data_IF_202011151405
#
_entry.id   IF_202011151405
#
_cell.length_a   1.000
_cell.length_b   1.000
_cell.length_c   1.000
_cell.angle_alpha   90.00
_cell.angle_beta   90.00
_cell.angle_gamma   90.00
#
_symmetry.space_group_name_H-M   'P 1'
#
loop_
_entity.id
_entity.type
_entity.pdbx_description
1 polymer ?
#
# COMPACT_ATOMS: atom_id res chain seq x y z
N UNK A 1 24.51 -1.93 -11.96
CA UNK A 1 24.00 -2.39 -13.13
C UNK A 1 23.01 -3.66 -12.71
N UNK A 2 22.98 -4.84 -11.82
CA UNK A 2 22.27 -5.68 -11.06
C UNK A 2 21.65 -5.35 -10.21
N UNK A 3 22.08 -4.78 -9.50
CA UNK A 3 21.19 -4.06 -7.98
C UNK A 3 21.10 -2.38 -8.57
N UNK A 4 21.06 -1.94 -9.47
CA UNK A 4 20.58 -0.84 -10.21
C UNK A 4 19.25 -1.58 -11.27
N UNK A 5 19.23 -2.52 -11.33
CA UNK A 5 18.05 -3.33 -12.35
C UNK A 5 16.55 -4.01 -11.27
N UNK A 6 17.48 -4.58 -10.08
CA UNK A 6 16.78 -5.06 -9.29
C UNK A 6 16.14 -3.99 -8.44
N UNK A 7 16.72 -2.39 -8.14
CA UNK A 7 15.75 -1.86 -7.20
C UNK A 7 14.89 -0.99 -8.21
N UNK A 8 14.84 -1.13 -9.75
CA UNK A 8 14.10 -0.63 -10.75
C UNK A 8 12.92 -1.48 -10.78
N UNK A 9 12.96 -2.66 -10.93
CA UNK A 9 12.01 -3.67 -10.59
C UNK A 9 11.33 -3.56 -9.50
N UNK A 10 11.73 -3.71 -8.28
CA UNK A 10 11.26 -3.67 -7.23
C UNK A 10 10.64 -2.21 -6.95
N UNK A 11 10.89 -1.13 -7.26
CA UNK A 11 10.11 0.13 -6.38
C UNK A 11 9.11 0.44 -8.24
N UNK A 12 9.05 -0.37 -9.68
CA UNK A 12 8.47 -0.80 -9.87
C UNK A 12 7.02 -1.83 -9.89
N UNK A 13 6.96 -2.79 -9.11
CA UNK A 13 6.14 -3.50 -8.17
C UNK A 13 5.66 -2.60 -7.34
N UNK A 14 6.11 -1.65 -6.23
CA UNK A 14 5.48 -0.87 -5.48
C UNK A 14 4.51 0.11 -6.00
N UNK A 15 5.23 0.85 -7.44
CA UNK A 15 4.42 1.72 -8.18
C UNK A 15 2.84 0.92 -8.52
N UNK A 16 2.89 -0.39 -8.95
CA UNK A 16 1.64 -0.95 -9.64
C UNK A 16 0.53 -1.79 -8.28
N UNK A 17 1.07 -1.70 -7.51
CA UNK A 17 0.62 -1.92 -6.24
C UNK A 17 -0.29 -0.19 -5.47
N UNK A 18 0.73 0.59 -5.63
CA UNK A 18 0.27 2.13 -5.11
C UNK A 18 -0.65 2.43 -6.27
N UNK A 19 -0.26 2.44 -7.54
CA UNK A 19 -1.78 2.68 -8.46
C UNK A 19 -2.89 1.73 -8.19
N UNK A 20 -3.11 0.91 -7.49
CA UNK A 20 -4.11 0.22 -7.82
C UNK A 20 -5.01 0.44 -6.69
N UNK A 21 -4.10 0.52 -5.14
CA UNK A 21 -5.09 1.27 -4.48
C UNK A 21 -5.48 2.77 -4.20
N UNK A 22 -4.49 3.58 -4.85
CA UNK A 22 -4.99 5.14 -5.44
C UNK A 22 -6.45 5.09 -6.54
N UNK A 23 -6.36 4.62 -7.54
CA UNK A 23 -6.98 4.64 -8.46
C UNK A 23 -8.33 3.50 -8.97
N UNK A 24 -7.80 2.21 -8.12
CA UNK A 24 -9.19 1.69 -8.05
C UNK A 24 -8.98 0.73 -8.82
N UNK A 25 -10.31 0.03 -9.43
CA UNK A 25 -9.82 -0.84 -10.41
C UNK A 25 -10.44 -0.17 -11.64
N UNK A 26 -9.43 -0.75 -12.85
CA UNK A 26 -9.92 -0.67 -14.32
C UNK A 26 -9.45 -1.31 -14.75
N UNK A 27 -9.89 -1.84 -15.89
CA UNK A 27 -9.19 -2.60 -17.41
C UNK A 27 -7.29 -2.57 -17.52
N UNK A 28 -6.69 -1.19 -17.10
CA UNK A 28 -5.75 -0.94 -17.04
C UNK A 28 -4.87 -1.55 -16.47
N UNK A 29 -5.28 -1.15 -15.23
CA UNK A 29 -4.42 -1.33 -13.77
C UNK A 29 -5.02 -2.66 -13.22
N UNK A 30 -5.91 -3.58 -13.88
CA UNK A 30 -5.80 -4.82 -13.21
C UNK A 30 -4.88 -5.74 -14.26
N UNK A 31 -4.80 -5.22 -15.32
CA UNK A 31 -4.02 -5.61 -16.41
C UNK A 31 -2.16 -5.74 -16.12
N UNK A 32 -1.81 -4.07 -15.52
CA UNK A 32 -0.76 -4.46 -14.93
C UNK A 32 0.04 -4.56 -14.04
N UNK A 33 -1.28 -4.91 -13.10
CA UNK A 33 -1.00 -5.42 -11.72
C UNK A 33 -0.61 -6.85 -11.92
N UNK A 34 -1.90 -7.71 -13.21
CA UNK A 34 -1.67 -8.91 -13.36
C UNK A 34 -0.17 -9.53 -14.18
N UNK A 35 0.16 -8.50 -15.24
CA UNK A 35 1.78 -8.65 -15.84
C UNK A 35 2.74 -8.54 -14.80
N UNK A 36 2.32 -7.33 -14.01
CA UNK A 36 3.98 -7.57 -13.05
C UNK A 36 3.94 -8.52 -12.16
N UNK A 37 2.69 -9.08 -11.22
CA UNK A 37 2.81 -9.71 -10.58
C UNK A 37 2.07 -11.44 -10.92
N UNK A 38 2.21 -11.66 -12.03
CA UNK A 38 1.31 -13.26 -12.77
C UNK A 38 0.05 -13.53 -12.17
N UNK A 39 -0.85 -12.61 -11.75
CA UNK A 39 -1.78 -13.20 -11.28
C UNK A 39 -2.88 -13.43 -11.98
N UNK A 40 -3.30 -14.88 -12.25
CA UNK A 40 -4.75 -15.42 -13.29
C UNK A 40 -5.96 -14.73 -12.95
N UNK A 41 -6.07 -14.51 -14.51
CA UNK A 41 -7.49 -13.56 -14.53
C UNK A 41 -8.89 -14.52 -14.89
N UNK A 42 -8.09 -15.57 -14.92
CA UNK A 42 -8.96 -16.25 -16.01
C UNK A 42 -10.23 -16.68 -15.41
N UNK A 43 -10.52 -16.98 -13.77
CA UNK A 43 -11.90 -17.00 -12.62
C UNK A 43 -12.79 -15.81 -13.08
N UNK A 44 -12.54 -14.86 -13.43
CA UNK A 44 -13.25 -13.57 -12.52
C UNK A 44 -13.06 -12.27 -13.71
N UNK A 45 -14.29 -11.86 -13.81
CA UNK A 45 -14.22 -10.36 -14.21
C UNK A 45 -13.80 -9.49 -13.95
N UNK A 46 -13.23 -8.21 -14.61
CA UNK A 46 -13.23 -6.74 -14.34
C UNK A 46 -13.89 -6.55 -13.58
N UNK A 47 -15.51 -6.66 -13.70
CA UNK A 47 -16.47 -6.15 -13.18
C UNK A 47 -16.46 -6.50 -11.18
N UNK A 48 -16.48 -7.77 -11.44
CA UNK A 48 -16.80 -8.75 -10.26
C UNK A 48 -15.41 -8.05 -9.10
N UNK A 49 -14.68 -8.18 -9.80
CA UNK A 49 -12.87 -7.52 -8.81
C UNK A 49 -13.46 -5.93 -8.40
N UNK A 50 -13.93 -4.64 -9.45
CA UNK A 50 -14.57 -3.75 -9.18
C UNK A 50 -15.56 -3.78 -8.00
N UNK A 51 -16.49 -4.56 -7.96
CA UNK A 51 -17.38 -4.57 -6.98
C UNK A 51 -17.16 -5.15 -5.63
N UNK A 52 -15.77 -6.16 -5.70
CA UNK A 52 -15.60 -6.54 -4.45
C UNK A 52 -14.22 -4.98 -3.36
N UNK A 53 -13.57 -4.84 -4.58
CA UNK A 53 -13.42 -3.63 -4.08
C UNK A 53 -13.77 -2.50 -4.17
N UNK A 54 -14.95 -2.05 -4.71
CA UNK A 54 -15.56 -0.78 -3.71
C UNK A 54 -16.41 -1.42 -2.47
N UNK A 55 -16.58 -2.46 -2.32
CA UNK A 55 -17.56 -2.95 -1.18
C UNK A 55 -16.39 -3.06 0.12
N UNK A 56 -15.04 -3.64 -0.23
CA UNK A 56 -14.41 -3.90 0.50
C UNK A 56 -13.52 -2.09 1.18
N UNK A 57 -13.27 -1.72 0.27
CA UNK A 57 -11.97 -0.45 0.29
C UNK A 57 -12.57 0.76 0.12
N UNK A 58 -13.71 1.22 -1.22
CA UNK A 58 -13.74 2.58 -1.33
C UNK A 58 -15.46 3.11 -1.44
N UNK A 59 -16.66 1.89 -0.85
CA UNK A 59 -17.61 2.36 -0.61
C UNK A 59 -17.90 3.56 0.41
N UNK A 60 -18.91 4.24 0.51
CA UNK A 60 -19.41 5.03 1.86
C UNK A 60 -19.88 3.61 3.12
N UNK A 61 -18.69 3.47 4.14
CA UNK A 61 -18.99 2.20 4.55
C UNK A 61 -18.43 1.43 4.85
N UNK A 62 -17.34 1.53 3.42
CA UNK A 62 -16.28 0.04 3.47
C UNK A 62 -15.59 -0.19 4.55
N UNK A 63 -15.59 -1.76 4.56
CA UNK A 63 -15.07 -2.44 6.09
C UNK A 63 -13.57 -2.41 6.24
N UNK A 64 -13.03 -2.46 4.98
CA UNK A 64 -11.40 -2.22 4.91
C UNK A 64 -11.08 -1.14 4.42
N UNK A 65 -11.29 0.04 4.63
CA UNK A 65 -10.65 1.42 4.38
C UNK A 65 -8.74 1.42 4.28
N UNK A 66 -8.45 2.06 3.50
CA UNK A 66 -6.80 1.30 3.33
C UNK A 66 -5.92 2.74 4.36
N UNK A 67 -6.28 2.97 5.16
CA UNK A 67 -5.50 4.17 6.18
C UNK A 67 -4.63 3.60 7.20
N UNK A 68 -3.50 4.04 7.42
CA UNK A 68 -3.26 3.10 8.82
C UNK A 68 -3.72 3.36 10.25
N UNK A 69 -4.16 5.09 10.03
CA UNK A 69 -4.63 5.38 11.16
C UNK A 69 -5.91 4.64 11.96
N UNK A 70 -6.64 3.79 10.67
CA UNK A 70 -7.95 3.18 10.78
C UNK A 70 -7.64 1.79 11.83
N UNK A 71 -6.26 1.28 11.46
CA UNK A 71 -5.64 0.23 12.04
C UNK A 71 -4.99 0.18 13.50
N UNK A 72 -3.96 1.51 13.86
CA UNK A 72 -3.63 1.33 14.49
C UNK A 72 -4.08 2.53 16.03
N UNK A 73 -4.97 2.96 15.70
CA UNK A 73 -5.89 4.07 16.73
C UNK A 73 -6.84 3.29 17.42
N UNK A 74 -7.07 3.23 18.66
CA UNK A 74 -7.72 2.77 19.40
C UNK A 74 -9.48 3.73 19.44
N UNK A 75 -10.01 2.50 19.64
CA UNK A 75 -11.82 2.96 19.58
C UNK A 75 -11.65 4.51 20.59
N UNK A 76 -11.67 4.77 21.64
CA UNK A 76 -11.57 5.50 23.33
C UNK A 76 -10.32 6.74 22.02
N UNK A 77 -9.37 6.88 21.40
CA UNK A 77 -8.70 8.07 21.04
C UNK A 77 -8.67 7.94 19.45
N UNK A 78 -9.38 7.54 18.57
CA UNK A 78 -9.26 7.42 17.48
C UNK A 78 -9.37 8.74 16.45
N UNK A 79 -9.49 9.66 16.88
CA UNK A 79 -9.06 11.06 16.03
C UNK A 79 -8.26 11.40 16.82
N UNK A 80 -7.74 11.83 17.87
CA UNK A 80 -6.59 12.42 18.08
C UNK A 80 -5.00 11.40 17.86
N UNK A 81 -5.67 9.78 18.22
CA UNK A 81 -4.10 8.98 17.98
C UNK A 81 -4.15 9.24 16.14
N UNK A 82 -5.42 8.93 15.20
CA UNK A 82 -5.11 8.83 13.75
C UNK A 82 -4.72 10.38 12.80
N UNK A 83 -4.77 11.27 13.20
CA UNK A 83 -4.59 12.84 13.24
C UNK A 83 -3.00 12.76 13.92
N UNK A 84 -2.12 11.84 14.40
CA UNK A 84 -0.90 12.29 15.03
C UNK A 84 -0.47 10.83 13.95
N UNK A 85 -1.06 9.83 13.98
CA UNK A 85 -0.09 9.10 12.74
C UNK A 85 -0.33 9.32 11.34
N UNK A 86 -1.01 10.18 10.41
CA UNK A 86 -1.65 10.87 9.32
C UNK A 86 -0.11 12.20 9.22
N UNK A 87 0.24 12.80 10.77
CA UNK A 87 0.94 14.05 10.49
C UNK A 87 2.33 13.56 10.40
N UNK A 88 2.49 12.42 11.40
CA UNK A 88 3.45 11.84 11.66
C UNK A 88 4.21 10.92 9.94
N UNK A 89 3.65 10.67 9.21
CA UNK A 89 3.71 10.01 7.77
C UNK A 89 4.15 10.90 7.28
N UNK A 90 3.66 12.29 7.15
CA UNK A 90 3.26 13.54 6.26
C UNK A 90 5.01 13.92 6.91
N UNK A 91 5.40 14.32 7.97
CA UNK A 91 6.29 14.64 8.28
C UNK A 91 7.53 14.01 7.78
N UNK A 92 7.42 12.60 7.55
CA UNK A 92 8.59 11.71 6.93
C UNK A 92 8.92 11.87 5.20
N UNK A 93 7.27 11.99 4.68
CA UNK A 93 7.80 12.97 3.52
C UNK A 93 8.29 13.96 3.25
N UNK A 94 7.42 14.78 3.98
CA UNK A 94 8.30 16.45 3.68
C UNK A 94 10.03 15.77 4.70
N UNK A 95 10.41 14.89 5.38
CA UNK A 95 12.13 14.65 5.50
C UNK A 95 12.94 14.29 4.40
N UNK A 96 12.11 13.76 3.53
CA UNK A 96 12.61 13.45 2.37
C UNK A 96 12.77 13.94 0.86
N UNK A 97 12.18 15.55 0.77
CA UNK A 97 11.98 16.48 0.39
C UNK A 97 10.62 16.51 -0.55
N UNK A 98 9.59 15.70 -0.05
CA UNK A 98 7.86 15.47 -0.81
C UNK A 98 7.37 16.62 -0.24
N UNK A 99 6.62 17.39 -0.69
CA UNK A 99 5.21 17.99 0.05
C UNK A 99 3.90 17.65 -0.96
N UNK A 100 3.61 16.78 0.16
CA UNK A 100 2.26 15.95 -0.14
C UNK A 100 1.31 17.21 0.47
N UNK A 101 0.53 18.00 -0.22
CA UNK A 101 -0.52 18.85 0.72
C UNK A 101 -1.60 17.79 0.81
N UNK A 102 -2.63 17.22 1.51
CA UNK A 102 -3.46 16.78 1.51
C UNK A 102 -5.05 17.34 1.21
N UNK A 103 -4.93 18.65 1.44
CA UNK A 103 -6.13 19.28 1.02
C UNK A 103 -6.08 19.89 -0.74
N UNK A 104 -4.56 19.62 -1.34
CA UNK A 104 -4.64 19.68 -2.73
C UNK A 104 -4.64 18.38 -3.63
N UNK A 105 -4.46 17.17 -2.69
CA UNK A 105 -4.39 16.00 -2.89
C UNK A 105 -5.94 15.28 -3.00
N UNK A 106 -6.60 15.36 -2.08
CA UNK A 106 -7.43 15.09 -1.59
C UNK A 106 -7.61 13.55 -0.46
N UNK A 107 -6.52 13.12 -0.50
CA UNK A 107 -5.90 12.07 0.19
C UNK A 107 -4.96 11.94 1.23
N UNK A 108 -5.58 11.34 2.06
CA UNK A 108 -4.72 11.31 3.46
C UNK A 108 -3.53 10.99 3.51
N UNK A 109 -2.33 11.53 4.05
CA UNK A 109 -0.89 10.96 4.35
C UNK A 109 -0.65 9.57 3.88
N UNK A 110 -1.65 9.29 5.25
CA UNK A 110 -1.59 7.45 5.55
C UNK A 110 -1.97 6.40 4.70
N UNK A 111 -2.88 7.15 3.73
CA UNK A 111 -3.69 5.75 3.02
C UNK A 111 -2.05 5.12 1.96
N UNK A 112 -2.60 4.02 1.94
CA UNK A 112 -1.47 2.85 1.67
C UNK A 112 -1.09 3.15 0.21
N UNK A 113 -1.77 3.60 -0.68
CA UNK A 113 -1.33 3.96 -2.25
C UNK A 113 -0.29 4.87 -1.75
N UNK A 114 -0.25 6.26 -0.76
CA UNK A 114 0.72 7.61 -1.29
C UNK A 114 1.86 6.19 -0.46
N UNK A 115 1.75 5.61 0.78
CA UNK A 115 2.79 4.63 1.50
C UNK A 115 3.51 4.08 0.67
N UNK A 116 3.46 3.02 -0.36
CA UNK A 116 3.55 2.36 -1.24
C UNK A 116 4.65 3.39 -2.20
N UNK A 117 3.94 4.52 -2.96
CA UNK A 117 4.46 5.03 -3.45
C UNK A 117 5.70 5.47 -2.76
N UNK A 118 5.71 6.35 -1.90
CA UNK A 118 6.59 7.12 -0.95
C UNK A 118 7.92 5.50 -0.86
N UNK A 119 7.21 4.29 -0.48
CA UNK A 119 8.60 3.32 -0.41
C UNK A 119 9.41 2.84 -2.47
N UNK A 120 8.58 3.35 -2.71
CA UNK A 120 9.27 3.24 -4.55
C UNK A 120 9.97 4.47 -4.91
N UNK A 121 9.78 5.71 -3.93
CA UNK A 121 10.50 6.88 -3.93
C UNK A 121 12.04 6.39 -3.52
N UNK A 122 11.74 5.98 -2.49
CA UNK A 122 12.98 6.21 -1.55
C UNK A 122 13.85 4.80 -1.95
N UNK A 123 13.57 4.11 -2.86
CA UNK A 123 14.36 2.77 -3.65
C UNK A 123 14.84 3.34 -4.73
N UNK A 124 14.04 4.24 -5.12
CA UNK A 124 14.46 5.43 -6.60
C UNK A 124 15.66 5.91 -6.21
N UNK A 125 15.76 6.41 -5.51
CA UNK A 125 16.48 7.73 -4.79
C UNK A 125 17.18 6.98 -3.92
N UNK A 126 18.10 5.70 -3.59
CA UNK A 126 18.54 5.20 -3.15
C UNK A 126 18.79 5.45 -1.34
N UNK A 127 17.37 5.66 -0.59
CA UNK A 127 17.34 5.80 0.72
C UNK A 127 17.17 5.51 1.56
N UNK A 128 18.19 4.25 1.89
CA UNK A 128 18.07 2.97 2.68
C UNK A 128 17.82 3.23 3.99
N UNK A 129 18.18 4.63 4.53
CA UNK A 129 17.98 4.72 5.93
C UNK A 129 16.89 5.25 6.06
N UNK A 130 16.46 5.85 5.50
CA UNK A 130 14.95 6.48 5.20
C UNK A 130 13.28 5.18 5.14
N UNK A 131 13.95 4.47 4.47
CA UNK A 131 13.34 3.33 3.89
C UNK A 131 12.92 2.33 5.01
N UNK A 132 14.52 1.78 5.48
CA UNK A 132 14.43 0.79 6.64
C UNK A 132 13.38 1.53 7.90
N UNK A 133 14.12 2.71 8.02
CA UNK A 133 13.00 3.93 9.38
C UNK A 133 11.56 3.36 8.75
N UNK A 134 11.08 3.95 7.33
CA UNK A 134 9.40 3.64 7.17
C UNK A 134 9.20 2.75 7.35
N UNK A 135 9.92 1.43 7.17
CA UNK A 135 9.01 -0.24 7.30
C UNK A 135 8.80 -0.15 9.00
N UNK A 136 9.86 0.17 9.28
CA UNK A 136 9.41 -0.15 11.19
C UNK A 136 8.29 0.56 11.69
N UNK A 137 8.24 1.40 11.33
CA UNK A 137 7.50 2.65 11.60
C UNK A 137 5.88 2.22 11.41
N UNK A 138 6.10 2.53 10.34
CA UNK A 138 4.48 2.50 9.46
C UNK A 138 4.35 1.65 8.31
N UNK A 139 4.75 0.51 8.21
CA UNK A 139 4.53 -0.79 7.33
C UNK A 139 4.34 -1.80 8.19
N UNK A 140 4.85 -2.29 8.55
CA UNK A 140 4.95 -3.44 9.50
C UNK A 140 4.25 -3.91 10.78
N UNK A 141 3.36 -2.44 11.25
CA UNK A 141 2.47 -2.22 12.37
C UNK A 141 1.36 -2.61 11.54
N UNK A 142 0.53 -2.28 10.68
CA UNK A 142 -0.53 -2.00 10.22
C UNK A 142 -0.75 -3.48 8.84
N UNK A 143 -0.04 -3.21 7.51
CA UNK A 143 -0.29 -4.08 6.45
C UNK A 143 -0.54 -5.28 6.81
N UNK A 144 0.15 -6.29 7.68
CA UNK A 144 0.19 -7.57 7.65
C UNK A 144 -1.29 -8.00 8.19
N UNK A 145 -1.62 -6.99 9.49
CA UNK A 145 -3.27 -7.33 9.33
C UNK A 145 -4.45 -6.67 8.59
N UNK A 146 -3.49 -5.97 7.89
CA UNK A 146 -4.28 -5.36 7.04
C UNK A 146 -5.42 -6.38 5.45
N UNK A 147 -4.20 -6.66 5.07
CA UNK A 147 -3.71 -8.07 3.92
C UNK A 147 -4.63 -9.12 4.57
N UNK A 148 -4.55 -9.56 5.96
CA UNK A 148 -4.82 -10.78 6.11
C UNK A 148 -6.72 -10.41 6.25
N UNK A 149 -6.76 -9.29 6.60
CA UNK A 149 -8.54 -8.92 6.40
C UNK A 149 -9.06 -9.07 5.33
N UNK A 150 -8.10 -8.36 4.48
CA UNK A 150 -8.61 -8.14 3.02
C UNK A 150 -8.84 -9.66 2.21
N UNK A 151 -7.41 -10.69 2.39
CA UNK A 151 -7.81 -12.10 1.76
C UNK A 151 -8.84 -12.75 2.88
N UNK A 152 -9.09 -12.74 3.90
CA UNK A 152 -9.98 -13.16 4.53
C UNK A 152 -11.78 -12.81 4.23
N UNK A 153 -11.68 -11.49 3.52
CA UNK A 153 -13.40 -10.92 3.41
C UNK A 153 -13.04 -10.95 1.84
N UNK A 154 -11.97 -10.73 1.07
CA UNK A 154 -12.44 -11.06 -0.52
C UNK A 154 -13.14 -11.92 -0.81
N UNK A 155 -14.05 -11.62 -1.60
CA UNK A 155 -14.80 -12.96 -3.08
C UNK A 155 -14.36 -12.85 -4.04
N UNK A 156 -13.21 -12.45 -4.87
CA UNK A 156 -12.38 -12.50 -5.96
C UNK A 156 -10.90 -12.89 -5.18
N UNK A 157 -10.61 -14.01 -6.02
CA UNK A 157 -9.45 -14.57 -5.75
C UNK A 157 -8.21 -13.32 -6.29
N UNK A 158 -8.58 -12.61 -7.18
CA UNK A 158 -7.77 -11.39 -7.65
C UNK A 158 -7.43 -10.24 -6.31
N UNK A 159 -8.44 -10.11 -6.03
CA UNK A 159 -8.12 -9.56 -4.61
C UNK A 159 -7.28 -10.30 -3.60
N UNK A 160 -7.70 -11.42 -2.95
CA UNK A 160 -6.81 -12.19 -2.50
C UNK A 160 -5.81 -12.32 -2.62
N UNK A 161 -5.10 -12.43 -3.97
CA UNK A 161 -3.75 -11.81 -4.33
C UNK A 161 -3.28 -11.11 -4.34
N UNK A 162 -3.28 -9.83 -4.26
CA UNK A 162 -3.56 -8.66 -4.31
C UNK A 162 -2.95 -8.41 -2.48
N UNK A 163 -3.61 -8.86 -1.84
CA UNK A 163 -3.65 -8.91 -0.19
C UNK A 163 -2.12 -9.98 -0.03
N UNK A 164 -2.50 -10.93 -0.64
CA UNK A 164 -0.54 -11.69 0.04
C UNK A 164 0.28 -11.01 -0.57
N UNK A 165 0.21 -10.49 -1.99
CA UNK A 165 1.52 -10.57 -2.41
C UNK A 165 1.85 -8.98 -1.59
N UNK A 166 0.94 -7.93 -1.63
CA UNK A 166 1.13 -6.57 -0.65
C UNK A 166 1.99 -7.33 0.97
N UNK A 167 1.29 -8.33 1.18
CA UNK A 167 2.24 -8.81 2.67
C UNK A 167 3.39 -9.37 2.43
N UNK A 168 3.29 -9.82 1.54
CA UNK A 168 4.71 -10.95 1.37
C UNK A 168 5.82 -9.89 0.31
N UNK A 169 5.60 -8.88 0.51
CA UNK A 169 6.53 -7.69 -0.49
C UNK A 169 6.57 -6.67 1.10
N UNK A 170 6.00 -6.58 2.07
CA UNK A 170 6.43 -5.90 2.54
C UNK A 170 6.86 -6.87 4.05
N UNK A 171 6.92 -7.62 3.90
CA UNK A 171 7.42 -8.93 5.15
C UNK A 171 8.86 -9.21 4.42
N UNK A 172 9.07 -9.49 3.45
CA UNK A 172 10.00 -10.06 2.86
C UNK A 172 11.28 -8.77 2.53
N UNK A 173 11.03 -7.31 1.99
CA UNK A 173 11.75 -6.84 2.29
C UNK A 173 12.03 -5.49 3.62
N UNK A 174 11.03 -6.18 4.67
CA UNK A 174 11.42 -5.84 5.78
C UNK A 174 12.95 -6.70 6.28
N UNK A 175 12.36 -8.20 6.22
CA UNK A 175 13.20 -9.46 6.44
C UNK A 175 15.12 -8.77 6.02
N UNK A 176 14.90 -8.80 4.56
CA UNK A 176 16.09 -8.26 3.77
C UNK A 176 16.87 -7.11 4.19
N UNK A 177 16.00 -6.17 4.43
CA UNK A 177 16.41 -4.75 5.15
C UNK A 177 17.39 -4.23 6.67
N UNK A 178 16.84 -5.71 7.22
CA UNK A 178 17.04 -5.62 8.64
C UNK A 178 18.26 -7.17 8.87
N UNK A 179 18.20 -8.14 8.06
CA UNK A 179 19.28 -9.38 8.21
C UNK A 179 19.89 -9.26 7.33
N UNK A 180 19.79 -9.00 5.87
CA UNK A 180 20.61 -8.79 4.75
C UNK A 180 21.86 -8.13 4.78
#
# INVERSE_FOLDING_TARGET
MLLDSFNQDLSQAYKVLATFYLYGVSEEVVRELSEEFEIDLSTETIEDIAEDFFNLISSPGATLPPYESLYLSSETNRRTQGERISDEVSHLYASAGLNIDPDTTGIPPDHIGLELLFIAYLIDNNMIDDLQRFFRLHMINWIPQYCDLLEKEARTEFMKEVASITRELILTDFEDLNYG
#
